data_IF_226141332909
#
_entry.id   IF_226141332909
#
_cell.length_a   1.000
_cell.length_b   1.000
_cell.length_c   1.000
_cell.angle_alpha   90.00
_cell.angle_beta   90.00
_cell.angle_gamma   90.00
#
_symmetry.space_group_name_H-M   'P 1'
#
loop_
_entity.id
_entity.type
_entity.pdbx_description
1 polymer ?
#
# COMPACT_ATOMS: atom_id res chain seq x y z
N UNK A 1 60.05 -34.27 15.75
CA UNK A 1 59.24 -35.07 16.08
C UNK A 1 57.54 -35.26 15.98
N UNK A 2 56.91 -34.74 14.69
CA UNK A 2 56.42 -36.76 14.07
C UNK A 2 55.27 -36.67 14.86
N UNK A 3 54.37 -36.61 14.06
CA UNK A 3 52.62 -37.05 14.69
C UNK A 3 51.25 -36.94 13.80
N UNK A 4 51.69 -37.41 12.34
CA UNK A 4 50.37 -37.15 11.06
C UNK A 4 49.55 -37.55 12.11
N UNK A 5 48.36 -37.55 12.19
CA UNK A 5 46.99 -38.29 11.77
C UNK A 5 46.57 -37.89 10.96
N UNK A 6 45.96 -38.55 9.94
CA UNK A 6 44.86 -38.29 9.04
C UNK A 6 43.66 -39.11 9.63
N UNK A 7 42.23 -38.48 9.39
CA UNK A 7 41.43 -38.94 9.76
C UNK A 7 40.05 -38.30 8.48
N UNK A 8 39.81 -39.41 7.80
CA UNK A 8 39.05 -39.31 6.43
C UNK A 8 37.69 -38.59 6.76
N UNK A 9 37.34 -37.71 5.50
CA UNK A 9 36.31 -38.11 4.97
C UNK A 9 34.93 -38.35 5.48
N UNK A 10 33.40 -36.83 5.81
CA UNK A 10 32.69 -36.82 5.99
C UNK A 10 32.02 -35.61 5.46
N UNK A 11 31.84 -36.14 4.27
CA UNK A 11 31.16 -35.65 3.09
C UNK A 11 29.45 -35.04 3.29
N UNK A 12 29.61 -33.94 4.30
CA UNK A 12 28.12 -33.81 4.38
C UNK A 12 27.34 -33.12 3.19
N UNK A 13 26.28 -34.25 1.97
CA UNK A 13 25.73 -33.88 1.45
C UNK A 13 25.10 -32.49 1.48
N UNK A 14 25.09 -31.54 1.10
CA UNK A 14 24.41 -30.49 0.75
C UNK A 14 22.85 -30.35 0.58
N UNK A 15 22.26 -30.37 1.93
CA UNK A 15 20.46 -30.56 1.84
C UNK A 15 19.89 -29.09 1.54
N UNK A 16 20.23 -29.12 0.37
CA UNK A 16 19.73 -27.36 -0.46
C UNK A 16 17.87 -27.85 -0.10
N UNK A 17 17.07 -26.62 0.35
CA UNK A 17 15.89 -26.65 0.50
C UNK A 17 15.24 -26.16 -1.06
N UNK A 18 15.38 -27.31 -2.48
CA UNK A 18 14.24 -27.19 -2.82
C UNK A 18 13.10 -26.07 -2.95
N UNK A 19 13.38 -25.03 -3.77
CA UNK A 19 12.54 -23.69 -3.80
C UNK A 19 11.31 -24.58 -4.28
N UNK A 20 10.46 -24.27 -3.54
CA UNK A 20 8.87 -24.69 -3.85
C UNK A 20 8.70 -23.55 -4.77
N UNK A 21 8.19 -24.17 -6.11
CA UNK A 21 7.52 -23.01 -6.80
C UNK A 21 6.35 -22.69 -6.19
N UNK A 22 6.73 -20.85 -6.21
CA UNK A 22 5.05 -19.99 -6.07
C UNK A 22 4.05 -20.77 -7.04
N UNK A 23 2.46 -21.16 -6.44
CA UNK A 23 1.63 -21.62 -7.41
C UNK A 23 1.25 -20.09 -8.21
N UNK A 24 1.69 -19.07 -8.10
CA UNK A 24 1.63 -17.74 -8.92
C UNK A 24 2.35 -17.64 -9.91
N UNK A 25 1.91 -18.44 -11.00
CA UNK A 25 2.71 -18.27 -12.36
C UNK A 25 2.80 -16.67 -13.04
N UNK A 26 3.73 -16.21 -13.14
CA UNK A 26 3.84 -15.37 -13.44
C UNK A 26 3.00 -14.65 -14.83
N UNK A 27 1.93 -13.92 -14.24
CA UNK A 27 0.80 -12.83 -14.89
C UNK A 27 1.69 -11.93 -15.94
N UNK A 28 1.77 -12.73 -17.00
CA UNK A 28 2.04 -11.96 -17.93
C UNK A 28 1.40 -10.74 -18.53
N UNK A 29 1.03 -9.38 -17.61
CA UNK A 29 0.01 -8.96 -18.49
C UNK A 29 0.72 -8.05 -19.76
N UNK A 30 -0.48 -8.20 -20.70
CA UNK A 30 -0.36 -7.49 -22.46
C UNK A 30 -0.10 -6.02 -21.94
N UNK A 31 0.92 -5.79 -22.30
CA UNK A 31 1.39 -4.14 -21.95
C UNK A 31 0.67 -3.85 -23.48
N UNK A 32 -0.58 -3.41 -23.24
CA UNK A 32 -1.56 -2.62 -24.41
C UNK A 32 -2.29 -1.72 -23.92
N UNK A 33 -1.88 -0.85 -22.79
CA UNK A 33 -2.30 0.57 -22.50
C UNK A 33 -0.87 1.49 -22.00
N UNK A 34 -1.31 2.53 -22.24
CA UNK A 34 -0.09 4.12 -22.14
C UNK A 34 0.03 3.86 -20.52
N UNK A 35 1.16 3.75 -19.99
CA UNK A 35 1.75 3.77 -18.57
C UNK A 35 0.37 5.20 -17.74
N UNK A 36 -0.10 4.88 -16.47
CA UNK A 36 -0.45 5.73 -15.70
C UNK A 36 0.61 6.90 -15.39
N UNK A 37 1.54 6.76 -15.75
CA UNK A 37 2.47 7.76 -15.42
C UNK A 37 2.69 8.67 -16.70
N UNK A 38 2.60 7.98 -17.75
CA UNK A 38 2.71 8.89 -18.82
C UNK A 38 1.32 9.96 -19.13
N UNK A 39 0.19 9.40 -18.57
CA UNK A 39 -0.74 10.40 -18.79
C UNK A 39 -0.86 11.22 -17.48
N UNK A 40 -0.23 10.91 -16.42
CA UNK A 40 -0.21 12.08 -15.35
C UNK A 40 1.01 13.21 -16.13
N UNK A 41 2.02 12.89 -16.51
CA UNK A 41 3.34 13.68 -17.06
C UNK A 41 2.68 14.58 -18.06
N UNK A 42 1.78 14.19 -19.35
CA UNK A 42 0.99 14.86 -19.72
C UNK A 42 -0.06 15.95 -19.63
N UNK A 43 -0.96 15.18 -18.08
CA UNK A 43 -1.85 16.19 -17.68
C UNK A 43 -1.01 17.55 -16.48
N UNK A 44 0.00 16.93 -16.02
CA UNK A 44 1.19 18.12 -15.48
C UNK A 44 1.70 19.06 -16.26
N UNK A 45 1.87 18.48 -17.49
CA UNK A 45 2.66 19.69 -18.67
C UNK A 45 1.55 20.32 -18.96
N UNK A 46 0.44 20.07 -18.97
CA UNK A 46 -0.99 21.67 -19.51
C UNK A 46 -1.02 22.02 -18.28
N UNK A 47 -0.30 21.73 -17.76
CA UNK A 47 -0.92 22.60 -15.81
C UNK A 47 -0.27 23.32 -15.64
N UNK A 48 0.78 24.19 -16.11
CA UNK A 48 2.39 24.57 -15.73
C UNK A 48 1.59 25.67 -14.32
N UNK A 49 2.75 25.85 -13.29
CA UNK A 49 2.18 26.24 -12.01
C UNK A 49 1.05 26.62 -11.53
N UNK A 50 0.38 25.82 -11.41
CA UNK A 50 -1.08 25.92 -10.97
C UNK A 50 -0.71 25.02 -9.38
N UNK A 51 -1.35 25.40 -8.52
CA UNK A 51 -1.58 24.77 -7.19
C UNK A 51 -2.16 23.54 -7.60
N UNK A 52 -1.60 22.00 -6.79
CA UNK A 52 -1.91 20.72 -6.70
C UNK A 52 -3.28 20.78 -6.59
N UNK A 53 -4.18 21.69 -5.73
CA UNK A 53 -5.43 21.76 -5.11
C UNK A 53 -6.05 21.81 -6.45
N UNK A 54 -6.01 23.05 -7.25
CA UNK A 54 -6.63 23.24 -9.08
C UNK A 54 -6.28 22.06 -9.76
N UNK A 55 -5.18 21.38 -9.61
CA UNK A 55 -4.97 19.98 -10.55
C UNK A 55 -5.71 18.86 -10.24
N UNK A 56 -6.86 18.49 -8.79
CA UNK A 56 -7.43 17.77 -8.47
C UNK A 56 -8.77 18.00 -8.76
N UNK A 57 -9.03 19.68 -8.90
CA UNK A 57 -10.55 19.78 -9.60
C UNK A 57 -10.52 19.84 -11.37
N UNK A 58 -9.55 20.21 -11.84
CA UNK A 58 -8.90 19.49 -13.30
C UNK A 58 -9.24 18.44 -13.77
N UNK A 59 -9.02 17.63 -12.73
CA UNK A 59 -8.91 15.79 -13.23
C UNK A 59 -10.67 15.80 -13.49
N UNK A 60 -11.60 16.41 -12.64
CA UNK A 60 -12.94 16.10 -12.48
C UNK A 60 -13.60 16.35 -14.29
N UNK A 61 -12.70 16.86 -14.84
CA UNK A 61 -12.96 17.98 -15.78
C UNK A 61 -12.16 17.13 -16.82
N UNK A 62 -11.44 17.11 -16.73
CA UNK A 62 -10.21 16.43 -18.11
C UNK A 62 -10.67 15.23 -18.39
N UNK A 63 -10.88 13.83 -17.73
CA UNK A 63 -11.23 12.88 -17.49
C UNK A 63 -13.08 11.98 -17.54
N UNK A 64 -13.88 13.63 -18.25
CA UNK A 64 -15.53 12.93 -17.80
C UNK A 64 -16.00 12.07 -18.62
N UNK A 65 -15.04 11.75 -19.90
CA UNK A 65 -15.62 10.71 -20.62
C UNK A 65 -14.85 8.76 -20.14
N UNK A 66 -14.33 8.69 -18.88
CA UNK A 66 -13.63 7.88 -18.91
C UNK A 66 -13.28 7.87 -17.34
N UNK A 67 -14.56 6.81 -16.86
CA UNK A 67 -14.49 7.00 -15.31
C UNK A 67 -13.56 6.15 -14.65
N UNK A 68 -13.02 5.29 -14.99
CA UNK A 68 -12.34 4.44 -14.58
C UNK A 68 -10.59 5.16 -14.47
N UNK A 69 -10.31 5.58 -15.82
CA UNK A 69 -8.76 6.33 -16.09
C UNK A 69 -8.82 7.55 -14.53
N UNK A 70 -9.94 8.09 -15.14
CA UNK A 70 -10.31 9.24 -13.98
C UNK A 70 -9.80 8.88 -12.34
N UNK A 71 -10.43 7.37 -11.93
CA UNK A 71 -10.20 7.21 -10.83
C UNK A 71 -8.46 6.61 -10.37
N UNK A 72 -8.43 6.19 -11.65
CA UNK A 72 -6.56 5.41 -11.71
C UNK A 72 -5.61 7.04 -11.26
N UNK A 73 -6.14 7.63 -12.33
CA UNK A 73 -5.20 8.90 -12.20
C UNK A 73 -5.41 9.75 -10.85
N UNK A 74 -6.74 9.68 -10.64
CA UNK A 74 -7.07 10.48 -9.36
C UNK A 74 -6.20 9.91 -8.15
N UNK A 75 -6.06 8.27 -7.92
CA UNK A 75 -5.50 7.24 -6.87
C UNK A 75 -4.08 7.79 -6.98
N UNK A 76 -3.66 7.81 -8.15
CA UNK A 76 -2.00 8.18 -8.08
C UNK A 76 -1.81 9.27 -7.62
N UNK A 77 -2.76 10.45 -7.98
CA UNK A 77 -2.42 11.62 -7.53
C UNK A 77 -2.70 11.95 -5.85
N UNK A 78 -3.47 11.62 -5.52
CA UNK A 78 -3.53 11.15 -4.25
C UNK A 78 -2.28 10.18 -3.49
N UNK A 79 -1.87 9.39 -3.56
CA UNK A 79 -0.75 8.69 -3.21
C UNK A 79 0.45 9.75 -3.03
N UNK A 80 0.92 10.31 -4.14
CA UNK A 80 1.83 11.19 -4.07
C UNK A 80 1.72 12.56 -3.47
N UNK A 81 0.64 13.00 -3.29
CA UNK A 81 0.25 14.18 -2.74
C UNK A 81 0.12 13.96 -1.21
N UNK A 82 -0.28 12.83 -0.56
CA UNK A 82 -0.22 12.66 0.82
C UNK A 82 0.81 12.02 1.35
N UNK A 83 1.82 10.94 0.35
CA UNK A 83 2.73 11.06 0.45
C UNK A 83 4.17 12.28 1.04
N UNK A 84 3.84 13.28 -0.15
CA UNK A 84 4.77 14.43 0.38
C UNK A 84 4.30 15.00 1.13
N UNK A 85 2.86 15.19 1.84
CA UNK A 85 2.54 16.11 3.01
C UNK A 85 3.06 15.11 3.84
N UNK A 86 3.27 13.47 3.90
CA UNK A 86 3.66 13.12 5.19
C UNK A 86 4.82 13.08 5.74
N UNK A 87 5.92 13.25 4.48
CA UNK A 87 7.39 13.34 4.59
C UNK A 87 7.39 15.22 5.14
N UNK A 88 6.62 15.57 5.02
CA UNK A 88 7.31 17.20 5.20
C UNK A 88 6.82 16.62 6.98
N UNK A 89 5.64 16.63 7.07
CA UNK A 89 4.85 16.64 8.78
C UNK A 89 6.14 16.10 9.90
N UNK A 90 7.15 15.00 9.29
CA UNK A 90 8.23 14.88 9.59
C UNK A 90 9.45 15.66 9.79
N UNK A 91 9.12 16.42 8.82
CA UNK A 91 10.69 17.31 8.63
C UNK A 91 12.24 16.72 7.98
N UNK A 92 11.88 15.01 7.80
CA UNK A 92 13.43 14.64 7.37
C UNK A 92 12.21 13.31 6.20
N UNK A 93 12.51 13.73 5.12
CA UNK A 93 12.43 12.55 3.94
C UNK A 93 13.86 11.77 3.62
N UNK A 94 13.56 10.48 4.39
CA UNK A 94 14.34 9.43 4.14
C UNK A 94 14.98 8.55 2.69
N UNK A 95 15.89 8.59 2.53
CA UNK A 95 16.52 7.59 1.24
C UNK A 95 15.31 6.20 0.90
N UNK A 96 15.52 6.13 2.15
CA UNK A 96 14.35 4.86 2.00
C UNK A 96 12.99 4.83 1.69
N UNK A 97 12.17 6.33 2.36
CA UNK A 97 10.96 6.48 1.73
C UNK A 97 10.77 6.60 0.16
N UNK A 98 11.56 7.18 0.29
CA UNK A 98 11.67 7.77 -1.51
C UNK A 98 12.31 6.00 -2.22
N UNK A 99 12.83 5.35 -2.12
CA UNK A 99 13.18 4.40 -2.62
C UNK A 99 11.54 3.39 -2.45
N UNK A 100 11.07 3.43 -1.14
CA UNK A 100 9.98 2.89 -1.29
C UNK A 100 8.92 3.24 -1.94
N UNK A 101 8.60 4.58 -2.05
CA UNK A 101 7.78 5.30 -3.27
C UNK A 101 8.39 4.70 -4.00
N UNK A 102 9.17 4.88 -5.22
CA UNK A 102 9.78 4.48 -6.05
C UNK A 102 8.88 3.03 -6.66
N UNK A 103 9.79 2.05 -5.79
CA UNK A 103 9.49 0.59 -5.81
C UNK A 103 7.58 0.55 -5.96
N UNK A 104 7.14 1.06 -4.70
CA UNK A 104 5.76 0.44 -5.37
C UNK A 104 5.02 1.17 -6.54
N UNK A 105 5.76 2.42 -6.94
CA UNK A 105 4.96 3.36 -7.95
C UNK A 105 5.34 2.53 -9.51
N UNK A 106 6.37 1.67 -9.57
CA UNK A 106 6.79 1.16 -10.44
C UNK A 106 7.27 2.57 -11.71
N UNK A 107 7.50 3.33 -11.18
CA UNK A 107 7.68 4.68 -11.85
C UNK A 107 8.90 4.43 -12.76
N UNK A 108 8.48 4.43 -14.36
CA UNK A 108 9.39 4.41 -15.36
C UNK A 108 10.30 5.91 -15.23
N UNK A 109 11.70 5.64 -15.32
CA UNK A 109 12.45 6.16 -15.59
C UNK A 109 11.95 7.36 -16.50
N UNK A 110 11.56 7.32 -17.35
CA UNK A 110 11.22 8.22 -18.23
C UNK A 110 10.28 9.83 -17.57
N UNK A 111 9.62 9.23 -16.68
CA UNK A 111 8.55 9.76 -15.75
C UNK A 111 9.07 10.23 -14.14
N UNK A 112 10.34 9.94 -14.11
CA UNK A 112 10.40 10.45 -12.37
C UNK A 112 10.57 11.71 -12.67
N UNK A 113 11.25 12.59 -13.45
CA UNK A 113 10.84 13.85 -13.52
C UNK A 113 9.50 14.65 -13.04
N UNK A 114 8.21 14.03 -13.80
CA UNK A 114 7.14 14.69 -14.01
C UNK A 114 6.56 14.30 -12.36
N UNK A 115 6.65 12.71 -11.71
CA UNK A 115 6.75 12.21 -10.54
C UNK A 115 7.29 13.37 -9.57
N UNK A 116 8.48 13.51 -10.26
CA UNK A 116 9.04 14.68 -8.59
C UNK A 116 8.56 15.91 -8.85
N UNK A 117 8.10 16.65 -9.98
CA UNK A 117 7.87 17.75 -9.78
C UNK A 117 6.56 18.01 -9.10
N UNK A 118 5.55 16.83 -9.19
CA UNK A 118 3.83 16.81 -8.45
C UNK A 118 4.08 16.65 -6.91
N UNK A 119 5.38 15.59 -6.59
CA UNK A 119 6.01 15.66 -5.13
C UNK A 119 6.71 17.06 -4.97
N UNK A 120 7.11 17.78 -5.24
CA UNK A 120 7.90 18.98 -4.82
C UNK A 120 6.27 20.07 -5.01
N UNK A 121 5.58 20.05 -5.94
CA UNK A 121 4.64 21.08 -6.42
C UNK A 121 3.49 20.65 -4.57
N UNK A 122 3.20 19.39 -4.41
CA UNK A 122 2.53 18.89 -3.56
C UNK A 122 3.26 19.07 -1.83
N UNK A 123 4.56 19.08 -1.77
CA UNK A 123 5.56 19.68 -0.46
C UNK A 123 5.29 21.01 -0.11
N UNK A 124 5.38 21.89 -1.60
CA UNK A 124 5.24 23.30 -1.77
C UNK A 124 4.07 24.49 -1.29
N UNK A 125 2.85 23.40 -1.52
CA UNK A 125 1.47 24.02 -1.31
C UNK A 125 1.62 24.33 0.17
N UNK A 126 0.68 25.26 0.49
CA UNK A 126 0.60 26.01 1.24
C UNK A 126 -0.69 25.12 2.33
N UNK A 127 -1.65 24.72 1.76
CA UNK A 127 -2.88 24.05 1.67
C UNK A 127 -2.20 22.65 2.60
N UNK A 128 -3.48 22.59 3.61
CA UNK A 128 -2.94 21.40 4.25
C UNK A 128 -3.24 20.51 3.76
N UNK A 129 -2.82 18.92 4.82
CA UNK A 129 -3.46 17.47 3.65
C UNK A 129 -4.40 17.31 4.02
N UNK A 130 -5.14 17.79 5.05
CA UNK A 130 -6.83 17.73 4.82
C UNK A 130 -7.43 17.84 3.64
N UNK A 131 -6.86 19.48 3.41
CA UNK A 131 -7.99 20.14 1.88
C UNK A 131 -8.02 18.56 0.96
N UNK A 132 -6.78 18.19 0.84
CA UNK A 132 -6.18 17.02 -0.08
C UNK A 132 -7.27 15.41 -0.24
N UNK A 133 -7.17 15.06 1.23
CA UNK A 133 -8.08 13.78 2.01
C UNK A 133 -9.53 13.90 1.48
N UNK A 134 -10.24 15.29 1.49
CA UNK A 134 -11.09 15.59 1.36
C UNK A 134 -11.68 15.60 0.11
N UNK A 135 -10.99 16.23 -1.26
CA UNK A 135 -10.84 16.24 -2.29
C UNK A 135 -10.87 14.49 -3.06
N UNK A 136 -9.95 13.99 -2.19
CA UNK A 136 -10.13 12.21 -2.16
C UNK A 136 -11.14 11.75 -1.64
N UNK A 137 -11.84 11.63 -0.48
CA UNK A 137 -12.60 11.61 0.00
C UNK A 137 -13.91 11.67 -0.96
N UNK A 138 -13.98 13.26 -1.84
CA UNK A 138 -15.60 13.25 -2.61
C UNK A 138 -15.27 12.77 -3.54
N UNK A 139 -14.14 11.95 -4.46
CA UNK A 139 -14.04 11.51 -5.73
C UNK A 139 -14.73 10.00 -5.44
N UNK A 140 -14.50 9.52 -3.96
CA UNK A 140 -15.58 7.79 -3.81
C UNK A 140 -16.93 8.20 -3.48
N UNK A 141 -17.47 9.06 -3.81
CA UNK A 141 -18.81 9.34 -3.55
C UNK A 141 -19.07 10.26 -1.52
N UNK A 142 -18.94 10.98 -1.50
CA UNK A 142 -18.76 11.65 -0.10
C UNK A 142 -19.55 11.56 1.11
N UNK A 143 -19.42 10.89 2.45
CA UNK A 143 -19.92 10.01 3.12
C UNK A 143 -20.05 8.83 3.01
N UNK A 144 -19.71 7.89 2.12
CA UNK A 144 -19.23 6.16 2.08
C UNK A 144 -18.73 5.82 3.41
N UNK A 145 -18.91 5.60 4.26
CA UNK A 145 -18.49 5.09 5.70
C UNK A 145 -17.19 3.93 4.92
N UNK A 146 -16.11 3.63 5.24
CA UNK A 146 -15.32 2.36 4.60
C UNK A 146 -15.11 2.03 3.38
N UNK A 147 -14.67 3.16 2.74
CA UNK A 147 -14.68 3.07 0.64
C UNK A 147 -13.47 2.64 0.74
N UNK A 148 -13.53 1.66 -0.17
CA UNK A 148 -12.50 0.27 -0.13
C UNK A 148 -11.18 1.35 -0.87
N UNK A 149 -11.54 2.43 -1.81
CA UNK A 149 -10.50 2.84 -2.70
C UNK A 149 -9.86 3.71 -1.75
N UNK A 150 -10.07 4.32 -0.61
CA UNK A 150 -9.56 5.27 0.24
C UNK A 150 -9.25 4.28 1.46
N UNK A 151 -9.66 3.21 1.50
CA UNK A 151 -8.50 2.14 2.58
C UNK A 151 -7.56 1.50 1.96
N UNK A 152 -7.46 1.14 0.36
CA UNK A 152 -6.06 1.08 -0.26
C UNK A 152 -5.55 2.35 -0.35
N UNK A 153 -6.22 3.71 -0.45
CA UNK A 153 -4.74 4.68 -0.33
C UNK A 153 -4.41 4.71 1.07
N UNK A 154 -5.29 4.72 2.11
CA UNK A 154 -4.55 4.68 3.45
C UNK A 154 -3.64 3.58 3.77
N UNK A 155 -3.81 2.49 3.34
CA UNK A 155 -2.55 1.29 3.09
C UNK A 155 -1.65 1.40 2.61
N UNK A 156 -1.69 1.76 1.24
CA UNK A 156 -0.62 2.31 0.64
C UNK A 156 0.76 3.68 1.54
N UNK A 157 -0.23 4.53 2.00
CA UNK A 157 0.67 5.49 2.97
C UNK A 157 1.29 5.13 4.14
N UNK A 158 0.49 3.82 4.44
CA UNK A 158 0.93 2.99 5.76
C UNK A 158 2.40 2.18 5.08
N UNK A 159 2.45 1.71 3.91
CA UNK A 159 3.86 0.62 3.52
C UNK A 159 4.62 1.99 3.39
N UNK A 160 4.13 3.10 2.63
CA UNK A 160 5.61 4.15 2.52
C UNK A 160 5.85 4.44 3.72
N UNK A 161 4.86 4.52 4.78
CA UNK A 161 6.00 4.90 6.59
C UNK A 161 6.75 3.91 6.42
N UNK A 162 6.40 2.72 6.52
CA UNK A 162 6.78 1.87 6.96
C UNK A 162 8.39 1.21 6.54
N UNK A 163 8.37 2.00 5.21
CA UNK A 163 9.75 1.59 4.90
C UNK A 163 11.64 1.71 5.52
N UNK A 164 11.59 2.77 6.18
CA UNK A 164 12.31 2.36 7.45
C UNK A 164 12.61 1.21 8.40
N UNK A 165 11.50 0.69 8.16
CA UNK A 165 10.82 -0.20 9.49
C UNK A 165 9.92 -0.15 10.15
N UNK A 166 9.38 0.63 10.63
CA UNK A 166 8.85 1.16 11.67
C UNK A 166 7.88 2.54 11.17
N UNK A 167 6.53 2.21 11.54
CA UNK A 167 5.91 3.71 11.59
C UNK A 167 6.26 4.63 12.51
N UNK A 168 6.78 5.79 12.31
CA UNK A 168 6.76 6.42 13.50
C UNK A 168 5.34 7.37 14.31
N UNK A 169 5.47 7.47 15.19
CA UNK A 169 4.76 8.34 16.28
C UNK A 169 3.24 9.31 15.37
N UNK A 170 4.76 10.23 14.95
CA UNK A 170 3.97 11.27 13.91
C UNK A 170 3.31 10.88 12.76
N UNK A 171 4.02 9.98 11.84
CA UNK A 171 3.10 9.02 10.95
C UNK A 171 1.75 8.86 11.30
N UNK A 172 1.29 7.97 12.28
CA UNK A 172 0.51 7.25 12.48
C UNK A 172 -0.37 8.20 13.44
N UNK A 173 -0.42 9.82 13.73
CA UNK A 173 -0.64 10.77 14.25
C UNK A 173 -1.50 11.32 12.99
N UNK A 174 -0.68 11.37 11.89
CA UNK A 174 -0.80 11.91 10.13
C UNK A 174 -2.27 11.26 9.53
N UNK A 175 -1.91 9.69 9.74
CA UNK A 175 -2.31 8.71 8.96
C UNK A 175 -4.00 8.54 9.38
N UNK A 176 -4.01 8.94 10.96
CA UNK A 176 -5.15 9.00 12.03
C UNK A 176 -5.98 9.77 11.25
N UNK A 177 -5.58 11.13 11.52
CA UNK A 177 -6.56 12.21 10.34
C UNK A 177 -6.55 12.22 9.14
N UNK A 178 -5.96 11.03 8.28
CA UNK A 178 -6.16 10.98 6.92
C UNK A 178 -7.79 10.08 6.75
N UNK A 179 -7.58 9.12 7.78
CA UNK A 179 -8.33 7.85 7.86
C UNK A 179 -10.11 8.61 8.87
N UNK A 180 -9.74 9.88 9.15
CA UNK A 180 -11.08 10.45 9.92
C UNK A 180 -12.11 11.20 8.48
N UNK A 181 -10.88 11.59 7.88
CA UNK A 181 -11.52 12.29 6.95
C UNK A 181 -11.88 11.29 5.95
N UNK A 182 -11.49 10.28 5.45
CA UNK A 182 -11.81 8.93 4.78
C UNK A 182 -13.20 8.47 5.42
N UNK A 183 -13.61 8.78 6.70
CA UNK A 183 -14.97 8.25 6.97
C UNK A 183 -14.56 6.38 7.25
N UNK A 184 -13.35 6.10 7.67
CA UNK A 184 -13.09 5.06 8.21
C UNK A 184 -12.98 5.20 9.71
N UNK A 185 -13.46 3.93 10.04
CA UNK A 185 -13.94 3.98 11.95
C UNK A 185 -12.39 3.54 12.58
N UNK A 186 -12.41 3.55 13.73
CA UNK A 186 -11.34 3.21 14.52
C UNK A 186 -11.16 1.86 14.70
N UNK A 187 -12.09 1.44 14.62
CA UNK A 187 -11.44 -0.17 14.68
C UNK A 187 -10.84 -0.48 13.17
N UNK A 188 -11.46 -0.06 12.19
CA UNK A 188 -11.04 -0.46 10.90
C UNK A 188 -9.88 0.33 10.46
N UNK A 189 -9.80 1.06 10.98
CA UNK A 189 -8.33 2.18 11.53
C UNK A 189 -7.42 1.17 12.28
N UNK A 190 -7.73 0.28 13.72
CA UNK A 190 -6.45 -0.43 14.26
C UNK A 190 -6.26 -2.02 13.61
N UNK A 191 -7.35 -1.89 12.54
CA UNK A 191 -7.13 -3.38 11.77
C UNK A 191 -5.92 -3.39 10.55
N UNK A 192 -5.83 -1.83 9.63
CA UNK A 192 -5.24 -1.42 9.18
C UNK A 192 -3.50 -1.58 9.27
N UNK A 193 -3.75 -0.24 10.15
CA UNK A 193 -2.43 -0.22 11.41
C UNK A 193 -1.76 -1.63 11.77
N UNK A 194 -2.74 -2.52 12.33
CA UNK A 194 -2.12 -3.88 12.35
C UNK A 194 -1.36 -5.08 11.25
N UNK A 195 -1.92 -4.72 10.42
CA UNK A 195 -1.29 -5.22 9.05
C UNK A 195 0.01 -4.76 8.68
N UNK A 196 0.67 -3.44 9.00
CA UNK A 196 1.72 -2.65 9.07
C UNK A 196 2.78 -3.22 10.21
N UNK A 197 2.28 -3.25 11.37
CA UNK A 197 3.46 -3.70 12.64
C UNK A 197 3.91 -5.08 12.49
N UNK A 198 4.81 -4.70 13.15
CA UNK A 198 6.23 -5.94 13.22
C UNK A 198 5.78 -7.39 13.47
N UNK A 199 6.03 -8.02 12.33
CA UNK A 199 5.49 -9.57 12.87
C UNK A 199 6.15 -10.19 14.24
N UNK A 200 4.54 -10.68 14.84
CA UNK A 200 4.87 -10.67 16.43
C UNK A 200 4.63 -10.31 17.39
N UNK A 201 4.39 -8.99 17.17
CA UNK A 201 3.55 -7.67 18.42
C UNK A 201 2.27 -7.32 18.08
N UNK A 202 1.86 -7.72 17.20
CA UNK A 202 0.52 -7.33 16.67
C UNK A 202 -0.43 -8.73 16.93
N UNK A 203 -1.72 -8.50 17.47
CA UNK A 203 -2.62 -9.48 17.94
C UNK A 203 -3.30 -9.98 16.34
N UNK A 204 -2.89 -11.15 15.68
CA UNK A 204 -3.25 -11.72 15.07
C UNK A 204 -5.21 -11.60 14.83
N UNK A 205 -5.76 -11.95 15.61
CA UNK A 205 -7.38 -11.31 15.91
C UNK A 205 -7.68 -10.23 15.54
N UNK A 206 -6.45 -9.17 15.94
CA UNK A 206 -6.98 -7.87 15.37
C UNK A 206 -6.59 -7.64 13.78
N UNK A 207 -6.01 -8.09 13.40
CA UNK A 207 -5.56 -8.30 11.62
C UNK A 207 -6.42 -8.80 11.13
N UNK A 208 -7.00 -10.12 11.62
CA UNK A 208 -8.46 -10.60 11.11
C UNK A 208 -9.65 -9.44 11.25
N UNK A 209 -9.59 -9.12 11.82
CA UNK A 209 -10.68 -8.26 12.48
C UNK A 209 -11.89 -9.74 12.81
N UNK A 210 -11.75 -10.27 14.18
CA UNK A 210 -12.59 -11.30 14.64
C UNK A 210 -11.85 -10.95 15.89
N UNK A 211 -13.15 -11.36 16.89
CA UNK A 211 -13.00 -11.50 17.79
C UNK A 211 -12.04 -12.71 18.42
N UNK A 212 -11.37 -12.62 19.84
CA UNK A 212 -10.40 -14.14 20.04
C UNK A 212 -11.48 -14.75 20.77
N UNK A 213 -12.80 -14.77 21.10
CA UNK A 213 -13.69 -15.63 21.48
C UNK A 213 -14.49 -16.86 20.30
N UNK A 214 -14.19 -15.79 18.95
CA UNK A 214 -14.70 -16.21 17.60
C UNK A 214 -14.72 -17.72 17.38
N UNK A 215 -15.54 -18.75 16.95
CA UNK A 215 -15.25 -19.86 16.76
C UNK A 215 -14.79 -20.31 15.42
N UNK A 216 -13.92 -21.43 15.26
CA UNK A 216 -13.06 -21.40 13.92
C UNK A 216 -13.18 -21.12 12.76
N UNK A 217 -14.18 -21.90 12.44
CA UNK A 217 -15.39 -21.52 11.19
C UNK A 217 -15.59 -20.15 10.81
N UNK A 218 -16.01 -19.26 11.82
CA UNK A 218 -15.92 -18.31 12.08
C UNK A 218 -14.79 -17.17 11.06
N UNK A 219 -13.66 -17.60 11.73
CA UNK A 219 -12.13 -16.83 11.51
C UNK A 219 -11.94 -17.49 9.96
N UNK A 220 -12.12 -19.02 10.23
CA UNK A 220 -11.97 -19.31 8.27
C UNK A 220 -12.52 -18.56 7.50
N UNK A 221 -13.78 -18.25 7.70
CA UNK A 221 -14.62 -17.50 6.62
C UNK A 221 -14.25 -16.16 6.75
N UNK A 222 -14.06 -15.37 7.52
CA UNK A 222 -13.48 -13.92 7.44
C UNK A 222 -12.21 -14.05 6.91
N UNK A 223 -11.45 -15.17 7.24
CA UNK A 223 -10.12 -15.20 6.50
C UNK A 223 -10.29 -15.05 5.01
N UNK A 224 -11.29 -16.32 4.46
CA UNK A 224 -11.27 -16.34 2.94
C UNK A 224 -11.95 -15.18 2.72
N UNK A 225 -12.85 -14.39 3.05
CA UNK A 225 -13.46 -13.14 2.96
C UNK A 225 -12.42 -12.22 2.40
N UNK A 226 -10.97 -12.12 3.40
CA UNK A 226 -10.50 -10.95 3.64
C UNK A 226 -9.42 -11.14 2.27
N UNK A 227 -8.92 -12.56 2.22
CA UNK A 227 -8.64 -12.66 0.89
C UNK A 227 -8.55 -12.52 -0.34
N UNK A 228 -10.25 -13.03 -0.53
CA UNK A 228 -10.69 -12.20 -1.95
C UNK A 228 -11.20 -10.83 -2.20
N UNK A 229 -11.64 -10.10 -0.82
CA UNK A 229 -11.70 -8.76 -1.07
C UNK A 229 -10.21 -8.03 -1.67
N UNK A 230 -9.22 -8.54 -0.92
CA UNK A 230 -7.80 -7.58 -1.51
C UNK A 230 -7.06 -8.42 -2.63
N UNK A 231 -7.85 -9.29 -3.41
CA UNK A 231 -7.11 -9.85 -4.65
C UNK A 231 -6.85 -8.98 -5.82
N UNK A 232 -6.09 -8.60 -6.11
CA UNK A 232 -4.96 -7.72 -6.96
C UNK A 232 -6.57 -7.46 -8.00
N UNK A 233 -7.12 -8.17 -8.55
CA UNK A 233 -7.93 -8.07 -9.75
C UNK A 233 -8.83 -7.26 -9.02
N UNK A 234 -9.12 -7.75 -7.49
CA UNK A 234 -10.54 -6.41 -7.59
C UNK A 234 -9.70 -5.33 -6.49
N UNK A 235 -8.56 -4.91 -6.63
CA UNK A 235 -8.03 -4.10 -6.55
C UNK A 235 -8.03 -2.84 -7.89
N UNK A 236 -7.58 -3.38 -8.79
CA UNK A 236 -7.68 -2.98 -10.68
C UNK A 236 -8.66 -2.69 -10.92
N UNK A 237 -10.08 -3.41 -10.21
CA UNK A 237 -11.61 -3.20 -10.59
C UNK A 237 -11.79 -1.68 -9.96
N UNK A 238 -11.62 -1.93 -8.67
CA UNK A 238 -11.71 -0.16 -7.94
C UNK A 238 -11.43 0.58 -7.80
N UNK A 239 -10.34 0.50 -9.37
CA UNK A 239 -9.99 2.08 -9.81
C UNK A 239 -7.82 2.21 -9.65
N UNK A 240 -7.34 0.95 -8.43
CA UNK A 240 -6.39 0.88 -8.11
C UNK A 240 -5.38 0.44 -9.48
N UNK A 241 -4.16 1.75 -10.08
CA UNK A 241 -3.69 1.05 -11.00
C UNK A 241 -2.60 -0.30 -10.42
N UNK A 242 -2.10 -1.05 -11.73
CA UNK A 242 -1.75 -1.95 -11.55
C UNK A 242 -0.58 -1.91 -10.93
N UNK A 243 0.52 -0.51 -11.05
CA UNK A 243 1.77 -0.44 -10.70
C UNK A 243 1.44 -0.73 -9.15
N UNK A 244 0.34 -0.37 -8.23
CA UNK A 244 -0.04 -0.40 -6.79
C UNK A 244 -0.07 -1.98 -6.24
N UNK A 245 -0.32 -3.16 -7.29
CA UNK A 245 -0.56 -4.56 -7.04
C UNK A 245 0.50 -5.21 -5.37
N UNK A 246 1.53 -4.54 -5.45
CA UNK A 246 2.57 -4.65 -4.14
C UNK A 246 1.73 -4.64 -2.77
N UNK A 247 0.90 -3.65 -2.69
CA UNK A 247 0.04 -3.00 -1.85
C UNK A 247 -1.34 -4.22 -1.62
N UNK A 248 -1.67 -5.08 -2.51
CA UNK A 248 -2.65 -6.13 -2.20
C UNK A 248 -1.92 -7.25 -1.98
N UNK A 249 -0.65 -7.62 -2.13
CA UNK A 249 0.09 -8.53 -2.19
C UNK A 249 0.59 -8.82 -0.62
N UNK A 250 1.40 -7.67 -0.17
CA UNK A 250 2.15 -7.26 1.16
C UNK A 250 0.32 -7.46 2.04
N UNK A 251 -0.30 -7.12 2.12
CA UNK A 251 -1.74 -6.94 2.39
C UNK A 251 -2.27 -8.30 2.72
N UNK A 252 -2.13 -9.33 1.74
CA UNK A 252 -2.95 -11.04 1.56
C UNK A 252 -1.50 -11.23 2.52
N UNK A 253 -0.31 -11.21 2.08
CA UNK A 253 0.53 -11.65 2.99
C UNK A 253 0.46 -11.70 4.27
N UNK A 254 -0.01 -10.47 5.14
CA UNK A 254 -0.14 -10.12 6.47
C UNK A 254 -1.59 -11.14 7.04
N UNK A 255 -2.67 -10.91 6.22
CA UNK A 255 -3.91 -11.92 6.35
C UNK A 255 -3.78 -13.41 6.63
N UNK A 256 -2.47 -13.69 5.51
CA UNK A 256 -2.36 -15.61 6.03
C UNK A 256 -1.23 -15.24 6.93
N UNK A 257 -0.27 -14.55 7.36
CA UNK A 257 0.16 -14.57 8.80
C UNK A 257 -0.37 -14.61 10.21
N UNK A 258 -1.42 -13.93 9.76
CA UNK A 258 -2.18 -13.87 10.88
C UNK A 258 -2.70 -14.94 10.88
N UNK A 259 -3.61 -15.34 9.98
CA UNK A 259 -4.88 -16.81 9.83
C UNK A 259 -3.85 -18.05 10.26
N UNK A 260 -2.83 -18.04 9.85
CA UNK A 260 -1.26 -19.19 10.01
C UNK A 260 -0.85 -19.32 11.99
N UNK A 261 -1.15 -17.87 12.31
CA UNK A 261 -0.66 -18.26 13.52
C UNK A 261 -1.91 -18.11 15.06
N UNK A 262 -2.95 -17.56 14.27
CA UNK A 262 -4.30 -18.36 14.96
C UNK A 262 -4.36 -19.94 15.07
N UNK A 263 -4.00 -20.70 13.69
CA UNK A 263 -4.39 -21.88 13.55
C UNK A 263 -2.73 -22.32 14.65
N UNK A 264 -2.03 -22.10 14.84
CA UNK A 264 -1.18 -22.50 15.57
C UNK A 264 -1.53 -22.66 16.86
N UNK A 265 -1.72 -21.36 17.32
CA UNK A 265 -2.24 -21.12 18.91
C UNK A 265 -3.59 -21.97 18.99
N UNK A 266 -4.57 -21.90 18.41
CA UNK A 266 -5.43 -22.58 18.65
C UNK A 266 -4.95 -24.59 18.70
N UNK A 267 -4.47 -25.21 18.03
CA UNK A 267 -3.48 -26.08 18.08
C UNK A 267 -2.65 -26.85 19.36
N UNK A 268 -2.73 -25.77 20.14
CA UNK A 268 -1.70 -25.74 21.46
C UNK A 268 -2.26 -25.75 22.32
N UNK A 269 -3.99 -25.33 22.53
CA UNK A 269 -4.92 -25.13 23.64
C UNK A 269 -5.63 -26.19 23.46
#
# INVERSE_FOLDING_TARGET
LSGLFFVEGWACRGFMPQSRHSPYGSIHFKKNGMSIWVRIGEFVSRAPGQALSSMVDALRTAFRGNPELRRRVAFSIAMIALSAKMAKADGIVTADEVRAFTEIFAIPQSESRNVARLYNLAKQDVAGFESYAERMADLCGSGRPNCAMLEDILDGLFHIAKADGLVHEREVTFLRRVAEIFAIDGQHFEQILSRHAILGETDPYIVLGVERTAGFDEIRRRYHRLVAENHPDRLIARGVPEEFVTIANSRIAAINTAYEQIERIRRRA
#
